data_IF_333533288372
#
_entry.id   IF_333533288372
#
_cell.length_a   1.000
_cell.length_b   1.000
_cell.length_c   1.000
_cell.angle_alpha   90.00
_cell.angle_beta   90.00
_cell.angle_gamma   90.00
#
_symmetry.space_group_name_H-M   'P 1'
#
loop_
_entity.id
_entity.type
_entity.pdbx_description
1 polymer ?
#
# COMPACT_ATOMS: atom_id res chain seq x y z
N UNK A 1 -8.65 -14.92 -7.37
CA UNK A 1 -9.00 -16.48 -7.77
C UNK A 1 -9.49 -16.96 -8.86
N UNK A 2 -11.04 -17.38 -8.14
CA UNK A 2 -12.31 -17.93 -8.47
C UNK A 2 -12.81 -17.47 -9.47
N UNK A 3 -12.84 -16.32 -9.58
CA UNK A 3 -13.90 -15.88 -10.59
C UNK A 3 -13.25 -15.57 -11.94
N UNK A 4 -11.68 -15.60 -12.16
CA UNK A 4 -10.96 -15.72 -13.01
C UNK A 4 -10.55 -16.32 -13.42
N UNK A 5 -10.52 -17.65 -13.05
CA UNK A 5 -9.43 -19.09 -12.95
C UNK A 5 -8.17 -18.60 -12.91
N UNK A 6 -7.75 -17.97 -12.08
CA UNK A 6 -6.59 -17.57 -12.23
C UNK A 6 -5.47 -18.30 -11.07
N UNK A 7 -4.29 -18.78 -10.87
CA UNK A 7 -3.61 -18.52 -9.77
C UNK A 7 -2.59 -17.20 -9.35
N UNK A 8 -3.10 -16.95 -8.05
CA UNK A 8 -2.69 -15.57 -7.22
C UNK A 8 -1.67 -16.08 -6.74
N UNK A 9 -0.44 -15.08 -6.79
CA UNK A 9 1.16 -15.28 -5.72
C UNK A 9 0.72 -13.74 -5.35
N UNK A 10 0.15 -14.09 -3.83
CA UNK A 10 0.47 -12.76 -3.23
C UNK A 10 1.79 -12.12 -2.83
N UNK A 11 1.98 -10.60 -3.25
CA UNK A 11 3.32 -10.54 -3.04
C UNK A 11 2.99 -8.98 -1.85
N UNK A 12 3.88 -9.34 -0.78
CA UNK A 12 3.67 -7.87 0.33
C UNK A 12 5.45 -7.11 -0.04
N UNK A 13 5.29 -6.06 0.00
CA UNK A 13 7.04 -5.32 0.27
C UNK A 13 6.84 -4.46 1.28
N UNK A 14 7.80 -4.78 2.23
CA UNK A 14 7.75 -4.32 3.47
C UNK A 14 9.25 -2.91 3.22
N UNK A 15 8.75 -1.63 3.50
CA UNK A 15 9.76 -0.54 3.75
C UNK A 15 9.48 0.57 4.94
N UNK A 16 9.73 -0.50 5.77
CA UNK A 16 9.52 -0.25 6.93
C UNK A 16 8.20 -0.03 8.09
N UNK A 17 6.97 -0.27 6.98
CA UNK A 17 5.72 -0.17 7.81
C UNK A 17 5.22 -1.38 8.66
N UNK A 18 5.82 -2.46 8.42
CA UNK A 18 4.90 -3.86 8.78
C UNK A 18 5.90 -4.51 10.09
N UNK A 19 5.91 -4.81 10.97
CA UNK A 19 6.45 -5.64 12.02
C UNK A 19 6.57 -6.96 11.67
N UNK A 20 6.75 -8.20 11.95
CA UNK A 20 7.02 -9.61 11.92
C UNK A 20 5.86 -10.08 11.90
N UNK A 21 5.29 -10.16 12.75
CA UNK A 21 3.87 -10.06 13.64
C UNK A 21 2.40 -9.75 12.36
N UNK A 22 3.08 -8.77 12.18
CA UNK A 22 1.66 -8.31 10.82
C UNK A 22 2.12 -8.79 9.91
N UNK A 23 3.26 -8.83 9.32
CA UNK A 23 3.69 -9.82 8.02
C UNK A 23 2.93 -11.19 7.96
N UNK A 24 3.45 -11.90 9.44
CA UNK A 24 2.76 -13.37 9.25
C UNK A 24 1.43 -13.35 9.28
N UNK A 25 0.27 -12.12 10.00
CA UNK A 25 -0.71 -12.21 9.61
C UNK A 25 -1.23 -12.27 8.16
N UNK A 26 -0.44 -11.27 7.71
CA UNK A 26 -1.12 -10.81 6.15
C UNK A 26 -0.95 -12.39 5.69
N UNK A 27 0.14 -12.99 5.73
CA UNK A 27 0.59 -14.13 4.83
C UNK A 27 -0.43 -15.27 5.58
N UNK A 28 -0.83 -15.53 6.51
CA UNK A 28 -2.42 -16.33 6.78
C UNK A 28 -3.07 -15.92 6.16
N UNK A 29 -3.75 -14.73 6.04
CA UNK A 29 -5.13 -14.24 5.52
C UNK A 29 -4.83 -14.02 4.21
N UNK A 30 -3.55 -14.10 3.32
CA UNK A 30 -3.82 -14.64 1.86
C UNK A 30 -3.87 -15.47 1.49
N UNK A 31 -2.92 -16.64 2.31
CA UNK A 31 -3.37 -18.20 2.34
C UNK A 31 -5.12 -19.00 2.25
N UNK A 32 -5.54 -18.14 3.19
CA UNK A 32 -6.68 -18.26 4.09
C UNK A 32 -7.84 -18.13 2.46
N UNK A 33 -7.02 -16.72 1.93
CA UNK A 33 -8.44 -16.41 0.80
C UNK A 33 -8.23 -17.01 -0.48
N UNK A 34 -6.90 -18.05 -0.24
CA UNK A 34 -6.53 -18.94 -1.81
C UNK A 34 -5.65 -18.28 -2.58
N UNK A 35 -4.94 -17.59 -1.89
CA UNK A 35 -3.14 -17.32 -2.85
C UNK A 35 -3.30 -18.97 -2.97
N UNK A 36 -2.33 -19.19 -4.17
CA UNK A 36 -1.01 -20.41 -4.20
C UNK A 36 -0.08 -20.31 -3.55
N UNK A 37 0.73 -18.96 -3.14
CA UNK A 37 2.26 -18.55 -2.36
C UNK A 37 1.83 -17.43 -2.04
N UNK A 38 2.71 -16.98 -0.73
CA UNK A 38 2.75 -15.40 -0.43
C UNK A 38 4.71 -15.20 -0.72
N UNK A 39 4.54 -14.25 -1.14
CA UNK A 39 6.44 -13.45 -0.79
C UNK A 39 5.86 -12.34 -0.32
N UNK A 40 7.22 -11.91 1.03
CA UNK A 40 7.39 -11.10 1.46
C UNK A 40 8.30 -10.64 1.01
N UNK A 41 8.93 -9.47 0.88
CA UNK A 41 10.19 -8.54 0.10
C UNK A 41 9.87 -7.59 1.23
N UNK A 42 11.28 -7.67 1.54
CA UNK A 42 11.90 -6.44 2.49
C UNK A 42 12.75 -5.93 1.85
N UNK A 43 12.25 -4.50 1.90
CA UNK A 43 13.08 -3.14 1.05
C UNK A 43 13.67 -2.17 2.09
N UNK A 44 13.40 -2.16 3.20
CA UNK A 44 13.89 -1.49 4.14
C UNK A 44 15.06 -0.82 4.04
N UNK A 45 15.92 -1.52 3.72
CA UNK A 45 17.35 -1.25 3.62
C UNK A 45 17.77 -0.74 2.25
N UNK A 46 17.00 -1.17 1.33
CA UNK A 46 17.70 -0.80 -0.22
C UNK A 46 16.25 0.51 -0.39
N UNK A 47 15.71 0.73 0.29
CA UNK A 47 14.27 1.94 0.11
C UNK A 47 15.29 3.00 1.07
N UNK A 48 15.76 2.93 2.10
CA UNK A 48 16.96 3.95 3.03
C UNK A 48 18.01 4.29 2.39
N UNK A 49 18.63 3.11 1.90
CA UNK A 49 20.07 3.66 0.75
C UNK A 49 19.51 4.06 -0.19
N UNK A 50 18.65 3.66 -1.52
CA UNK A 50 18.43 4.16 -2.68
C UNK A 50 18.04 5.49 -2.58
N UNK A 51 16.81 5.68 -2.00
CA UNK A 51 15.70 6.95 -1.94
C UNK A 51 15.99 7.98 -0.29
N UNK A 52 15.89 7.30 0.44
CA UNK A 52 15.08 8.02 1.59
C UNK A 52 16.33 9.06 1.97
N UNK A 53 17.70 8.56 2.31
CA UNK A 53 19.09 9.57 2.58
C UNK A 53 19.06 10.50 1.57
N UNK A 54 18.77 10.27 0.18
CA UNK A 54 18.82 11.30 -0.56
C UNK A 54 17.65 12.59 -0.72
N UNK A 55 16.13 11.96 -0.20
CA UNK A 55 15.30 13.04 0.41
C UNK A 55 15.75 13.49 1.25
N UNK A 56 16.35 13.19 2.56
CA UNK A 56 17.19 14.18 3.65
C UNK A 56 18.16 15.12 3.25
N UNK A 57 19.12 14.31 2.79
CA UNK A 57 20.33 15.34 1.89
C UNK A 57 19.73 16.11 1.42
N UNK A 58 18.74 15.75 1.07
CA UNK A 58 18.56 16.75 -0.37
C UNK A 58 17.30 17.96 -0.15
N UNK A 59 17.10 17.74 1.48
CA UNK A 59 15.98 18.63 1.78
C UNK A 59 14.80 18.51 0.85
N UNK A 60 14.96 17.51 0.51
CA UNK A 60 13.87 17.49 -0.89
C UNK A 60 12.55 17.05 -0.25
N UNK A 61 11.37 18.88 -0.56
CA UNK A 61 10.25 18.96 -0.20
C UNK A 61 8.94 19.30 -1.20
N UNK A 62 8.34 18.66 -1.40
CA UNK A 62 7.21 19.00 -2.32
C UNK A 62 6.27 20.44 -1.78
N UNK A 63 5.96 21.55 -2.21
CA UNK A 63 5.42 22.38 -1.36
C UNK A 63 6.20 23.22 -0.97
N UNK A 64 7.60 22.99 -0.24
CA UNK A 64 8.41 23.11 1.04
C UNK A 64 7.55 22.46 2.49
N UNK A 65 6.13 21.45 2.16
CA UNK A 65 6.05 20.96 3.09
C UNK A 65 6.18 19.19 3.30
N UNK A 66 5.76 18.29 2.06
CA UNK A 66 5.53 17.35 2.03
C UNK A 66 6.83 16.75 1.49
N UNK A 67 7.63 15.89 2.54
CA UNK A 67 8.41 15.22 2.65
C UNK A 67 8.75 13.70 1.29
N UNK A 68 7.54 13.66 0.71
CA UNK A 68 7.44 12.64 -0.47
C UNK A 68 7.35 10.97 0.38
N UNK A 69 6.92 11.20 1.38
CA UNK A 69 7.12 9.33 1.83
C UNK A 69 6.28 8.72 1.15
N UNK A 70 5.22 9.06 1.32
CA UNK A 70 4.18 8.06 0.39
C UNK A 70 4.55 8.16 -1.04
N UNK A 71 4.83 9.30 -1.75
CA UNK A 71 5.17 8.95 -3.26
C UNK A 71 6.33 8.21 -3.73
N UNK A 72 7.37 8.16 -2.59
CA UNK A 72 8.58 7.58 -2.81
C UNK A 72 8.58 5.95 -2.45
N UNK A 73 7.83 5.48 -1.39
CA UNK A 73 7.61 4.35 -0.79
C UNK A 73 7.14 3.33 -2.32
N UNK A 74 5.77 4.14 -2.46
CA UNK A 74 4.70 3.52 -4.06
C UNK A 74 5.90 3.21 -5.10
N UNK A 75 7.07 4.04 -5.34
CA UNK A 75 7.95 3.86 -6.08
C UNK A 75 8.66 2.88 -5.96
N UNK A 76 9.50 2.48 -4.57
CA UNK A 76 9.82 1.34 -4.63
C UNK A 76 9.22 0.07 -4.32
N UNK A 77 7.97 -0.29 -3.72
CA UNK A 77 6.92 -1.04 -4.16
C UNK A 77 6.76 -1.76 -5.03
N UNK A 78 6.69 -0.65 -6.16
CA UNK A 78 5.98 -0.93 -7.64
C UNK A 78 7.53 -1.92 -8.26
N UNK A 79 8.42 -0.89 -7.83
CA UNK A 79 9.68 -2.04 -8.37
C UNK A 79 10.07 -3.12 -7.65
N UNK A 80 9.91 -3.11 -6.70
CA UNK A 80 10.12 -4.75 -5.81
C UNK A 80 9.21 -5.32 -6.81
N UNK A 81 7.80 -5.10 -6.99
CA UNK A 81 6.94 -6.04 -7.19
C UNK A 81 7.34 -6.90 -8.96
N UNK A 82 7.78 -5.40 -9.97
CA UNK A 82 7.82 -5.62 -10.82
C UNK A 82 8.82 -6.79 -11.80
N UNK A 83 9.93 -6.42 -10.45
CA UNK A 83 11.29 -7.30 -10.47
C UNK A 83 11.28 -9.14 -9.99
N UNK A 84 10.57 -8.79 -9.19
CA UNK A 84 9.62 -10.61 -8.29
C UNK A 84 9.13 -10.65 -9.35
N UNK A 85 7.98 -9.94 -9.94
CA UNK A 85 6.91 -11.02 -10.89
C UNK A 85 7.26 -11.15 -12.45
N UNK A 86 9.05 -10.58 -12.64
CA UNK A 86 10.14 -11.12 -14.21
C UNK A 86 11.13 -12.25 -13.42
N UNK A 87 11.60 -12.06 -12.10
CA UNK A 87 12.38 -12.99 -11.55
C UNK A 87 11.47 -14.73 -11.59
N UNK A 88 10.17 -14.78 -11.17
CA UNK A 88 9.34 -16.42 -11.45
C UNK A 88 8.80 -16.16 -12.45
N UNK A 89 8.48 -15.27 -13.63
CA UNK A 89 8.30 -15.40 -14.94
C UNK A 89 6.57 -15.31 -14.54
N UNK A 90 6.21 -14.18 -14.16
CA UNK A 90 4.59 -13.68 -13.98
C UNK A 90 4.35 -12.57 -14.64
N UNK A 91 3.92 -12.70 -16.11
CA UNK A 91 3.22 -11.42 -16.61
C UNK A 91 2.02 -11.10 -16.16
N UNK A 92 1.42 -11.33 -15.44
CA UNK A 92 0.02 -10.32 -14.90
C UNK A 92 0.32 -10.19 -13.55
N UNK A 93 0.35 -8.74 -13.26
CA UNK A 93 0.33 -7.56 -11.75
C UNK A 93 -1.21 -7.15 -11.65
N UNK A 94 -1.56 -7.96 -10.53
CA UNK A 94 -2.80 -6.71 -10.15
C UNK A 94 -2.56 -5.74 -8.46
N UNK A 95 -3.50 -4.75 -8.95
CA UNK A 95 -3.62 -4.32 -7.60
C UNK A 95 -5.13 -3.65 -7.76
N UNK A 96 -4.88 -3.05 -5.99
CA UNK A 96 -6.45 -2.42 -5.71
C UNK A 96 -6.48 -1.09 -5.66
N UNK A 97 -5.64 -0.35 -6.71
CA UNK A 97 -5.75 1.50 -6.27
C UNK A 97 -7.19 1.71 -6.79
N UNK A 98 -7.41 2.76 -6.57
CA UNK A 98 -8.77 3.27 -7.07
C UNK A 98 -8.49 4.22 -8.14
N UNK A 99 -9.41 5.04 -8.77
CA UNK A 99 -8.86 5.34 -9.99
C UNK A 99 -8.91 6.86 -9.55
N UNK A 100 -9.25 7.48 -8.06
CA UNK A 100 -9.05 8.87 -7.47
C UNK A 100 -7.70 9.25 -6.93
N UNK A 101 -7.05 7.83 -6.49
CA UNK A 101 -5.51 8.50 -6.04
C UNK A 101 -4.56 8.44 -6.88
N UNK A 102 -3.26 9.30 -6.10
CA UNK A 102 -1.92 9.25 -7.38
C UNK A 102 -1.34 7.52 -7.27
N UNK A 103 -1.59 7.00 -6.59
CA UNK A 103 -1.08 5.37 -6.37
C UNK A 103 -1.13 4.77 -7.43
N UNK A 104 -2.52 4.74 -8.18
CA UNK A 104 -2.40 3.85 -9.53
C UNK A 104 -1.63 4.09 -10.69
N UNK A 105 -1.32 5.57 -10.60
CA UNK A 105 -0.46 6.44 -11.81
C UNK A 105 0.77 5.94 -11.18
N UNK A 106 1.49 5.60 -10.21
CA UNK A 106 2.67 5.11 -9.56
C UNK A 106 3.19 3.97 -9.90
N UNK A 107 2.08 2.96 -9.58
CA UNK A 107 2.09 1.71 -9.96
C UNK A 107 1.97 1.32 -11.96
N UNK A 108 1.17 2.19 -11.74
CA UNK A 108 1.16 1.81 -13.89
C UNK A 108 2.70 2.07 -14.62
N UNK A 109 2.88 3.29 -13.66
CA UNK A 109 4.34 3.90 -14.24
C UNK A 109 5.52 2.60 -14.55
N UNK A 110 5.51 2.49 -13.10
CA UNK A 110 6.84 1.67 -12.69
C UNK A 110 6.65 0.40 -13.60
N UNK A 111 5.32 -0.33 -13.39
CA UNK A 111 5.27 -1.76 -13.88
C UNK A 111 5.18 -1.39 -15.46
N UNK A 112 5.08 -0.33 -16.18
CA UNK A 112 5.60 -0.61 -17.55
C UNK A 112 6.55 -0.02 -18.13
N UNK A 113 7.73 0.72 -17.06
CA UNK A 113 8.77 0.83 -17.84
C UNK A 113 9.72 -0.54 -17.01
N UNK A 114 9.57 -1.09 -16.03
CA UNK A 114 10.15 -2.23 -15.24
C UNK A 114 9.90 -3.48 -15.88
N UNK A 115 8.06 -3.79 -16.75
CA UNK A 115 8.16 -5.22 -17.01
C UNK A 115 7.11 -4.49 -17.86
N UNK A 116 7.49 -3.85 -19.19
CA UNK A 116 6.27 -3.45 -20.59
C UNK A 116 5.46 -4.55 -20.52
N UNK A 117 5.90 -6.21 -20.64
CA UNK A 117 5.45 -7.37 -21.19
C UNK A 117 3.97 -7.74 -20.31
N UNK A 118 3.72 -7.32 -19.18
CA UNK A 118 3.17 -7.48 -18.05
C UNK A 118 1.42 -7.02 -18.32
N UNK A 119 0.39 -7.87 -18.35
CA UNK A 119 -0.72 -7.26 -18.13
C UNK A 119 -1.34 -6.97 -16.59
N UNK A 120 -1.59 -5.11 -16.51
CA UNK A 120 -1.68 -4.82 -15.07
C UNK A 120 -3.54 -4.67 -15.44
N UNK A 121 -3.85 -5.71 -13.92
CA UNK A 121 -5.15 -5.91 -13.30
C UNK A 121 -5.51 -4.74 -12.54
N UNK A 122 -6.78 -4.34 -12.54
CA UNK A 122 -6.94 -3.06 -11.80
C UNK A 122 -8.66 -3.11 -11.62
N UNK A 123 -9.17 -4.01 -10.78
CA UNK A 123 -10.52 -4.63 -10.96
C UNK A 123 -11.03 -3.71 -9.94
N UNK A 124 -10.71 -2.74 -8.96
CA UNK A 124 -11.12 -1.67 -8.38
C UNK A 124 -11.52 -0.61 -9.06
N UNK A 125 -10.25 0.09 -9.87
CA UNK A 125 -10.21 0.93 -10.71
C UNK A 125 -11.09 1.04 -12.13
N UNK A 126 -10.88 -0.29 -13.03
CA UNK A 126 -11.95 -0.66 -13.68
C UNK A 126 -13.54 -0.84 -13.51
N UNK A 127 -13.99 -1.70 -12.32
CA UNK A 127 -15.39 -1.33 -12.34
C UNK A 127 -15.80 -0.22 -11.32
N UNK A 128 -14.95 0.72 -11.33
CA UNK A 128 -15.19 1.87 -9.89
C UNK A 128 -16.29 1.39 -9.35
N UNK A 129 -15.55 0.56 -8.15
CA UNK A 129 -15.90 -0.17 -7.15
C UNK A 129 -16.15 1.12 -6.31
N UNK A 130 -17.46 1.12 -4.99
CA UNK A 130 -17.45 1.60 -4.02
C UNK A 130 -17.09 1.00 -2.85
N UNK A 131 -16.61 1.24 -1.91
CA UNK A 131 -16.40 0.68 -0.39
C UNK A 131 -17.31 -0.01 -0.52
N UNK A 132 -18.47 0.05 -0.27
CA UNK A 132 -19.76 -0.88 -0.04
C UNK A 132 -19.96 -1.66 -0.52
N UNK A 133 -19.83 -1.38 -1.84
CA UNK A 133 -19.70 -2.70 -3.02
C UNK A 133 -19.05 -3.60 -2.93
N UNK A 134 -17.73 -3.35 -2.49
CA UNK A 134 -16.51 -4.16 -2.06
C UNK A 134 -16.56 -4.64 -1.13
N UNK A 135 -17.14 -4.36 0.09
CA UNK A 135 -17.79 -5.45 1.46
C UNK A 135 -18.71 -6.01 1.44
N UNK A 136 -19.91 -5.92 0.34
CA UNK A 136 -21.11 -6.88 -0.07
C UNK A 136 -20.29 -7.73 -0.76
N UNK A 137 -19.18 -7.92 -1.41
CA UNK A 137 -18.44 -8.68 -2.52
C UNK A 137 -17.58 -9.62 -1.98
N UNK A 138 -16.91 -8.99 -0.60
CA UNK A 138 -16.28 -9.63 -0.03
C UNK A 138 -17.16 -10.82 1.15
N UNK A 139 -18.19 -10.20 1.79
CA UNK A 139 -18.81 -10.86 2.69
C UNK A 139 -20.00 -11.87 1.90
N UNK A 140 -20.29 -11.64 0.80
CA UNK A 140 -20.88 -12.38 -0.32
C UNK A 140 -20.36 -13.85 -0.12
N UNK A 141 -18.53 -13.47 -0.56
CA UNK A 141 -17.95 -14.69 -0.52
C UNK A 141 -17.27 -15.27 0.40
N UNK A 142 -18.15 -15.00 1.93
CA UNK A 142 -17.36 -15.60 3.18
C UNK A 142 -16.27 -15.06 3.98
N UNK A 143 -15.85 -13.63 3.09
CA UNK A 143 -14.52 -12.93 4.18
C UNK A 143 -15.31 -12.68 5.05
N UNK A 144 -14.45 -12.69 6.17
CA UNK A 144 -14.96 -12.00 7.43
C UNK A 144 -13.53 -11.19 7.49
N UNK A 145 -14.06 -9.70 7.57
CA UNK A 145 -12.72 -8.73 8.33
C UNK A 145 -13.80 -7.48 8.99
N UNK A 146 -12.68 -6.81 10.13
CA UNK A 146 -13.12 -6.56 10.64
C UNK A 146 -13.39 -4.71 9.92
N UNK A 147 -14.17 -4.28 8.95
CA UNK A 147 -14.66 -3.22 8.23
C UNK A 147 -14.62 -1.89 8.86
N UNK A 148 -14.56 -1.82 10.06
CA UNK A 148 -14.83 -0.36 10.74
C UNK A 148 -13.45 -0.24 11.10
N UNK A 149 -12.28 -0.82 11.09
CA UNK A 149 -10.80 -0.29 11.18
C UNK A 149 -10.92 0.28 9.57
N UNK A 150 -11.28 0.01 8.82
CA UNK A 150 -10.87 0.47 7.60
C UNK A 150 -11.37 1.76 7.23
N UNK A 151 -11.96 2.95 8.15
CA UNK A 151 -12.06 4.34 8.00
C UNK A 151 -11.72 4.96 7.52
N UNK A 152 -10.11 4.64 8.00
CA UNK A 152 -9.09 5.69 7.76
C UNK A 152 -7.93 5.01 6.94
N UNK A 153 -7.27 5.41 5.88
CA UNK A 153 -6.11 5.53 4.86
C UNK A 153 -5.15 5.89 5.74
N UNK A 154 -4.16 4.61 6.38
CA UNK A 154 -3.26 4.78 6.59
C UNK A 154 -1.93 4.10 5.88
N UNK A 155 -0.77 4.81 5.43
CA UNK A 155 0.37 4.59 5.24
C UNK A 155 1.63 5.34 5.92
N UNK A 156 1.79 3.92 6.52
CA UNK A 156 2.84 3.97 7.47
C UNK A 156 3.93 2.94 6.87
N UNK A 157 5.32 3.68 6.96
CA UNK A 157 6.97 3.12 6.02
C UNK A 157 7.58 3.93 7.21
N UNK A 158 9.20 3.36 6.46
CA UNK A 158 10.27 3.98 7.40
C UNK A 158 10.23 5.80 7.28
N UNK A 159 9.70 5.82 6.24
CA UNK A 159 9.94 7.68 5.96
C UNK A 159 8.86 8.55 6.25
N UNK A 160 8.26 7.91 7.17
CA UNK A 160 6.96 8.55 7.56
C UNK A 160 5.68 7.75 7.61
N UNK A 161 4.30 8.61 8.63
CA UNK A 161 3.10 8.05 8.48
C UNK A 161 1.91 9.21 7.95
N UNK A 162 1.39 8.57 7.52
CA UNK A 162 0.13 9.68 6.77
C UNK A 162 -0.93 8.99 6.73
N UNK A 163 -2.25 9.85 7.55
CA UNK A 163 -3.52 9.29 7.86
C UNK A 163 -4.58 10.37 6.70
N UNK A 164 -5.48 9.69 6.35
CA UNK A 164 -6.62 10.54 5.32
C UNK A 164 -7.71 9.69 5.97
N UNK A 165 -8.43 10.32 5.76
CA UNK A 165 -10.01 9.84 6.35
C UNK A 165 -11.06 11.05 5.89
N UNK A 166 -12.24 10.77 5.89
CA UNK A 166 -13.61 12.00 5.41
C UNK A 166 -13.63 13.58 6.24
N UNK A 167 -12.51 13.37 6.84
CA UNK A 167 -12.10 15.08 8.17
C UNK A 167 -10.93 15.70 6.94
N UNK A 168 -10.38 15.12 5.99
CA UNK A 168 -9.29 15.25 5.14
C UNK A 168 -9.67 15.64 3.67
N UNK A 169 -11.03 15.42 3.56
CA UNK A 169 -11.29 15.60 2.18
C UNK A 169 -11.77 17.47 1.80
N UNK A 170 -11.65 17.88 3.06
CA UNK A 170 -12.22 19.51 3.54
C UNK A 170 -10.55 19.65 4.25
N UNK A 171 -10.25 21.54 4.21
CA UNK A 171 -9.49 22.51 4.99
C UNK A 171 -9.60 22.71 6.07
N UNK A 172 -10.88 22.74 6.84
CA UNK A 172 -11.67 23.23 7.50
C UNK A 172 -11.72 22.02 8.89
N UNK A 173 -11.06 20.80 8.36
CA UNK A 173 -11.42 19.92 9.42
C UNK A 173 -10.07 19.28 9.73
N UNK A 174 -9.55 18.71 11.20
CA UNK A 174 -8.64 17.89 11.48
C UNK A 174 -9.05 16.46 11.58
N UNK A 175 -8.30 15.61 11.39
CA UNK A 175 -8.41 14.03 12.18
C UNK A 175 -8.60 14.08 13.61
N UNK A 176 -9.56 13.35 14.04
CA UNK A 176 -9.86 12.93 15.56
C UNK A 176 -7.97 12.48 16.02
N UNK A 177 -7.58 12.38 17.31
CA UNK A 177 -6.69 11.71 17.63
C UNK A 177 -6.55 9.94 17.76
N UNK A 178 -7.45 9.56 17.56
CA UNK A 178 -8.19 8.23 17.36
C UNK A 178 -7.78 7.65 16.16
N UNK A 179 -7.80 8.78 15.07
CA UNK A 179 -7.20 8.21 13.75
C UNK A 179 -5.70 7.71 13.64
N UNK A 180 -5.07 8.13 14.66
CA UNK A 180 -3.37 7.87 14.49
C UNK A 180 -3.29 6.41 15.11
N UNK A 181 -2.07 5.78 14.46
CA UNK A 181 -1.65 4.33 14.98
C UNK A 181 -0.90 4.53 15.95
N UNK A 182 -0.40 5.90 16.88
CA UNK A 182 0.26 6.00 17.54
C UNK A 182 -0.41 6.95 18.65
N UNK A 183 -0.81 6.95 19.67
CA UNK A 183 -1.29 8.20 20.53
C UNK A 183 0.03 9.06 21.18
N UNK A 184 -0.65 10.72 20.77
CA UNK A 184 0.51 11.61 21.96
C UNK A 184 0.26 11.12 23.76
N UNK A 185 1.37 10.79 24.34
CA UNK A 185 1.34 10.13 26.12
C UNK A 185 1.48 10.99 26.59
N UNK A 186 2.54 12.19 25.86
CA UNK A 186 3.11 13.02 26.79
C UNK A 186 2.45 14.57 26.41
N UNK A 187 2.82 15.19 27.30
CA UNK A 187 1.64 16.61 26.85
C UNK A 187 3.11 17.67 26.85
N UNK A 188 3.86 17.38 27.64
CA UNK A 188 5.26 18.46 27.46
C UNK A 188 6.55 17.20 27.11
N UNK A 189 7.67 17.93 27.04
CA UNK A 189 8.88 17.08 26.81
C UNK A 189 9.75 18.19 26.67
N UNK A 190 10.84 17.87 27.07
CA UNK A 190 11.93 18.76 26.62
C UNK A 190 12.78 18.33 25.98
N UNK A 191 13.31 18.50 25.01
CA UNK A 191 13.96 18.62 23.83
C UNK A 191 15.91 18.86 23.93
#
# INVERSE_FOLDING_TARGET
SKIMNMEVHAVTVNTGGFSAEEIAAIERHALALGAASFTHIDETEHYYSSVVKYLIFGNVLKNNTYSLSVSAERIAQAAAIATHAKLIGINTIAHGSTGAGNDQVRFDMIFNILHPTATILTPIRDQKLSRAVEIDFLTSHGVQMNFEKAAYSINKGLWGTSVGGKETLTSNLSLPESAWPTQVTKTEEEL
#
